data_IF_281385840201
#
_entry.id   IF_281385840201
#
_cell.length_a   1.000
_cell.length_b   1.000
_cell.length_c   1.000
_cell.angle_alpha   90.00
_cell.angle_beta   90.00
_cell.angle_gamma   90.00
#
_symmetry.space_group_name_H-M   'P 1'
#
loop_
_entity.id
_entity.type
_entity.pdbx_description
1 polymer ?
#
# COMPACT_ATOMS: atom_id res chain seq x y z
N UNK A 1 -23.71 13.80 -1.99
CA UNK A 1 -22.77 14.99 -0.66
C UNK A 1 -22.60 14.16 0.58
N UNK A 2 -21.14 13.19 0.25
CA UNK A 2 -20.30 12.26 2.01
C UNK A 2 -20.35 13.96 2.52
N UNK A 3 -20.66 14.16 3.99
CA UNK A 3 -20.06 15.50 4.25
C UNK A 3 -19.19 15.10 4.75
N UNK A 4 -19.01 16.55 5.01
CA UNK A 4 -17.40 17.01 5.95
C UNK A 4 -17.14 16.43 7.18
N UNK A 5 -16.63 15.44 7.23
CA UNK A 5 -16.02 14.47 8.76
C UNK A 5 -14.94 14.62 9.25
N UNK A 6 -14.71 14.79 10.40
CA UNK A 6 -13.78 15.22 10.93
C UNK A 6 -12.42 14.17 10.60
N UNK A 7 -10.91 15.03 10.01
CA UNK A 7 -10.04 14.50 9.34
C UNK A 7 -8.89 15.60 10.93
N UNK A 8 -7.86 14.71 11.19
CA UNK A 8 -6.93 15.51 12.25
C UNK A 8 -5.50 14.84 12.09
N UNK A 9 -4.92 15.76 11.83
CA UNK A 9 -3.30 15.51 11.43
C UNK A 9 -2.78 16.44 13.14
N UNK A 10 -2.00 15.41 13.81
CA UNK A 10 -1.37 15.63 15.15
C UNK A 10 0.17 15.42 14.85
N UNK A 11 1.18 16.74 15.08
CA UNK A 11 2.19 16.62 14.98
C UNK A 11 2.87 16.29 16.04
N UNK A 12 3.26 15.38 16.41
CA UNK A 12 3.67 14.66 17.71
C UNK A 12 5.15 14.05 17.81
N UNK A 13 5.63 13.09 18.65
CA UNK A 13 6.93 12.37 18.21
C UNK A 13 6.51 11.25 17.17
N UNK A 14 5.06 11.13 17.06
CA UNK A 14 4.31 10.43 16.01
C UNK A 14 3.41 10.82 14.88
N UNK A 15 3.80 10.99 14.24
CA UNK A 15 2.46 12.00 13.07
C UNK A 15 1.31 10.75 13.16
N UNK A 16 0.25 11.12 12.84
CA UNK A 16 -1.03 10.48 12.57
C UNK A 16 -1.88 10.57 11.96
N UNK A 17 -2.51 9.86 10.42
CA UNK A 17 -3.38 10.41 9.60
C UNK A 17 -4.64 9.54 10.57
N UNK A 18 -5.82 9.85 10.57
CA UNK A 18 -6.94 9.59 11.30
C UNK A 18 -7.94 9.84 10.39
N UNK A 19 -8.78 9.34 9.94
CA UNK A 19 -10.45 9.39 9.23
C UNK A 19 -11.72 8.70 9.49
N UNK A 20 -11.88 9.22 9.73
CA UNK A 20 -13.87 8.83 10.86
C UNK A 20 -13.05 8.58 12.16
N UNK A 21 -12.12 9.19 12.54
CA UNK A 21 -11.44 8.64 13.93
C UNK A 21 -10.67 7.33 14.33
N UNK A 22 -10.92 6.50 13.05
CA UNK A 22 -10.13 5.61 12.75
C UNK A 22 -8.55 5.59 12.02
N UNK A 23 -7.47 5.41 13.49
CA UNK A 23 -5.91 5.67 13.00
C UNK A 23 -5.43 4.63 11.28
N UNK A 24 -5.39 5.40 10.36
CA UNK A 24 -5.34 5.36 9.05
C UNK A 24 -3.80 4.69 8.61
N UNK A 25 -3.18 5.83 9.14
CA UNK A 25 -1.45 5.62 8.99
C UNK A 25 -1.00 6.29 9.69
N UNK A 26 -0.03 5.70 10.37
CA UNK A 26 1.39 6.24 11.82
C UNK A 26 2.56 6.49 11.17
N UNK A 27 3.22 7.66 11.43
CA UNK A 27 4.64 7.45 10.80
C UNK A 27 5.78 6.66 11.22
N UNK A 28 5.06 5.77 12.63
CA UNK A 28 6.16 4.69 12.97
C UNK A 28 6.20 3.97 11.73
N UNK A 29 5.45 3.19 10.85
CA UNK A 29 5.23 2.57 9.85
C UNK A 29 6.36 2.52 8.66
N UNK A 30 7.09 3.99 8.96
CA UNK A 30 8.09 4.53 7.96
C UNK A 30 8.98 3.17 7.23
N UNK A 31 9.37 2.17 8.30
CA UNK A 31 10.44 1.71 7.96
C UNK A 31 9.58 0.51 6.92
N UNK A 32 8.55 -0.20 7.49
CA UNK A 32 7.52 -0.77 6.77
C UNK A 32 7.09 -0.24 5.07
N UNK A 33 6.82 1.29 5.07
CA UNK A 33 6.29 1.77 4.06
C UNK A 33 7.74 1.86 2.84
N UNK A 34 8.62 1.90 3.63
CA UNK A 34 9.79 2.33 2.59
C UNK A 34 10.46 0.92 1.92
N UNK A 35 10.36 0.01 3.09
CA UNK A 35 10.57 -1.82 2.52
C UNK A 35 9.19 -1.98 0.82
N UNK A 36 8.50 -1.62 1.39
CA UNK A 36 7.53 -2.01 -0.14
C UNK A 36 7.65 -1.13 -0.73
N UNK A 37 7.71 0.28 -0.77
CA UNK A 37 8.26 1.14 -1.96
C UNK A 37 9.84 0.50 -2.90
N UNK A 38 10.82 -0.05 -1.72
CA UNK A 38 11.99 -0.86 -2.59
C UNK A 38 11.50 -1.67 -2.96
N UNK A 39 10.46 -2.54 -2.66
CA UNK A 39 10.22 -3.83 -3.17
C UNK A 39 10.20 -3.62 -4.78
N UNK A 40 8.36 -2.74 -4.96
CA UNK A 40 8.01 -3.07 -5.96
C UNK A 40 8.32 -1.78 -7.13
N UNK A 41 10.17 -1.07 -6.55
CA UNK A 41 10.75 0.58 -7.33
C UNK A 41 11.90 -0.93 -7.68
N UNK A 42 11.88 -2.45 -7.29
CA UNK A 42 13.08 -3.12 -7.83
C UNK A 42 13.10 -3.19 -9.42
N UNK A 43 12.45 -3.10 -10.25
CA UNK A 43 12.77 -3.22 -11.39
C UNK A 43 12.37 -1.66 -12.31
N UNK A 44 12.39 -0.85 -11.29
CA UNK A 44 12.12 0.43 -11.95
C UNK A 44 10.68 0.60 -12.79
N UNK A 45 10.74 1.47 -13.85
CA UNK A 45 9.75 1.77 -14.97
C UNK A 45 8.20 2.56 -14.29
N UNK A 46 7.13 1.97 -14.27
CA UNK A 46 6.21 2.76 -14.29
C UNK A 46 5.25 2.02 -12.94
N UNK A 47 5.06 2.80 -11.90
CA UNK A 47 4.42 2.12 -10.67
C UNK A 47 3.48 3.02 -10.11
N UNK A 48 2.50 2.20 -9.77
CA UNK A 48 1.10 2.44 -9.20
C UNK A 48 1.16 2.20 -8.03
N UNK A 49 1.06 3.37 -6.87
CA UNK A 49 0.20 2.48 -5.48
C UNK A 49 -0.78 3.19 -5.51
N UNK A 50 -1.73 2.21 -4.38
CA UNK A 50 -3.48 2.77 -4.20
C UNK A 50 -3.13 2.80 -2.98
N UNK A 51 -3.76 4.27 -2.25
CA UNK A 51 -4.01 4.54 -0.96
C UNK A 51 -2.45 5.42 -0.86
N UNK A 52 -2.20 7.19 -0.81
CA UNK A 52 -1.26 7.57 -0.63
C UNK A 52 -1.38 7.66 0.99
N UNK A 53 -2.00 7.75 1.77
CA UNK A 53 -2.01 8.15 3.51
C UNK A 53 -1.34 9.10 3.27
N UNK A 54 -0.15 9.32 4.47
CA UNK A 54 0.75 9.93 4.95
C UNK A 54 1.58 10.48 3.74
N UNK A 55 1.84 9.84 2.62
CA UNK A 55 2.89 9.97 1.58
C UNK A 55 4.19 9.26 1.64
N UNK A 56 4.33 8.68 2.23
CA UNK A 56 5.70 7.67 3.05
C UNK A 56 6.33 7.30 2.06
N UNK A 57 5.50 5.98 1.67
CA UNK A 57 5.80 5.47 0.27
C UNK A 57 6.21 5.91 -0.71
N UNK A 58 5.22 6.86 -1.04
CA UNK A 58 5.15 7.99 -1.97
C UNK A 58 6.46 8.61 -1.95
N UNK A 59 7.01 9.29 -1.40
CA UNK A 59 8.21 9.88 -0.76
C UNK A 59 9.68 9.06 -1.30
N UNK A 60 9.42 8.01 -0.85
CA UNK A 60 10.04 7.00 -1.00
C UNK A 60 10.25 6.31 -2.04
N UNK A 61 9.05 5.64 -3.20
CA UNK A 61 9.00 5.18 -4.40
C UNK A 61 9.67 6.93 -5.47
N UNK A 62 9.16 7.84 -5.10
CA UNK A 62 9.99 9.21 -5.74
C UNK A 62 11.57 9.48 -5.53
N UNK A 63 12.64 8.86 -4.61
CA UNK A 63 13.49 8.84 -4.59
C UNK A 63 14.24 7.90 -5.46
N UNK A 64 13.52 6.89 -6.18
CA UNK A 64 14.41 5.98 -6.84
C UNK A 64 14.71 6.07 -7.82
N UNK A 65 15.85 6.43 -8.75
CA UNK A 65 16.02 6.77 -10.00
C UNK A 65 15.88 6.51 -11.76
N UNK A 66 15.35 5.25 -10.99
CA UNK A 66 14.87 3.89 -12.26
C UNK A 66 13.49 4.15 -12.49
N UNK A 67 12.29 5.11 -11.56
CA UNK A 67 11.28 4.83 -11.79
C UNK A 67 10.77 6.11 -12.72
N UNK A 68 10.31 5.56 -14.14
CA UNK A 68 9.90 6.77 -14.93
C UNK A 68 8.42 7.17 -14.42
N UNK A 69 7.70 6.73 -13.99
CA UNK A 69 6.53 7.37 -13.92
C UNK A 69 5.83 6.81 -12.59
N UNK A 70 5.12 7.86 -11.41
CA UNK A 70 4.51 7.49 -10.67
C UNK A 70 2.82 7.44 -10.57
N UNK A 71 1.59 6.35 -10.50
CA UNK A 71 0.29 6.52 -10.47
C UNK A 71 0.17 6.63 -9.07
N UNK A 72 -0.70 7.65 -9.19
CA UNK A 72 -1.06 7.10 -7.58
C UNK A 72 -2.64 7.31 -7.51
N UNK A 73 -3.34 6.26 -6.63
CA UNK A 73 -4.72 5.97 -6.80
C UNK A 73 -5.13 5.84 -5.61
N UNK A 74 -6.33 7.64 -5.01
CA UNK A 74 -6.52 8.18 -3.80
C UNK A 74 -7.77 8.29 -3.12
N UNK A 75 -9.12 7.73 -2.58
CA UNK A 75 -10.10 7.81 -2.73
C UNK A 75 -10.85 8.68 -1.57
N UNK A 76 -10.13 9.22 -0.64
CA UNK A 76 -10.10 10.47 0.28
C UNK A 76 -9.86 11.74 -0.84
N UNK A 77 -11.06 12.42 -0.71
CA UNK A 77 -11.16 13.98 -1.42
C UNK A 77 -10.04 14.82 -0.60
N UNK A 78 -9.74 14.63 0.99
CA UNK A 78 -8.87 15.35 1.60
C UNK A 78 -7.25 15.42 1.54
N UNK A 79 -7.21 13.68 1.39
CA UNK A 79 -5.72 13.31 1.12
C UNK A 79 -5.54 12.61 -0.55
N UNK A 80 -6.20 12.91 -1.42
CA UNK A 80 -6.24 12.99 -2.80
C UNK A 80 -5.46 14.82 -3.08
N UNK A 81 -6.19 15.85 -1.94
CA UNK A 81 -6.02 17.40 -2.32
C UNK A 81 -4.44 17.38 -1.58
N UNK A 82 -4.16 16.74 -0.58
CA UNK A 82 -2.84 16.33 -0.01
C UNK A 82 -1.75 15.96 -1.53
N UNK A 83 -2.27 14.70 -1.43
CA UNK A 83 -1.28 14.42 -2.55
C UNK A 83 -1.00 14.80 -4.20
N UNK A 84 -2.04 15.79 -4.23
CA UNK A 84 -2.31 16.63 -5.95
C UNK A 84 -0.70 17.24 -5.44
N UNK A 85 -1.45 18.15 -4.25
CA UNK A 85 -0.26 18.95 -3.54
C UNK A 85 1.82 18.75 -3.25
N UNK A 86 1.53 17.54 -3.23
CA UNK A 86 2.82 16.71 -2.97
C UNK A 86 3.33 16.44 -4.37
N UNK A 87 2.55 15.96 -5.46
CA UNK A 87 2.74 15.42 -6.69
C UNK A 87 3.40 16.45 -7.33
N UNK A 88 2.97 18.03 -7.58
CA UNK A 88 3.66 19.64 -8.15
C UNK A 88 5.18 19.24 -7.78
N UNK A 89 5.56 18.94 -6.69
CA UNK A 89 6.67 18.95 -6.15
C UNK A 89 7.49 17.91 -6.52
N UNK A 90 7.30 16.78 -7.21
CA UNK A 90 7.89 15.14 -7.31
C UNK A 90 8.71 15.50 -7.96
N UNK A 91 10.04 14.19 -8.01
CA UNK A 91 11.00 14.37 -8.79
C UNK A 91 10.94 13.87 -10.49
N UNK A 92 10.03 13.65 -10.06
CA UNK A 92 9.60 12.75 -11.65
C UNK A 92 7.78 12.68 -11.74
N UNK A 93 7.22 12.52 -13.12
CA UNK A 93 6.29 12.52 -13.54
C UNK A 93 5.50 11.68 -12.54
N UNK A 94 4.51 12.02 -11.53
CA UNK A 94 3.41 11.54 -10.83
C UNK A 94 2.30 12.65 -10.98
N UNK A 95 1.25 11.35 -11.39
CA UNK A 95 -0.40 11.54 -11.36
C UNK A 95 -0.78 10.88 -10.64
N UNK A 96 -1.87 11.68 -9.85
CA UNK A 96 -3.03 11.62 -8.95
C UNK A 96 -4.39 10.75 -9.05
N UNK A 97 -5.03 10.10 -9.14
CA UNK A 97 -6.28 9.94 -9.92
C UNK A 97 -7.00 9.73 -8.36
N UNK A 98 -8.14 10.82 -8.29
CA UNK A 98 -9.08 11.17 -7.40
C UNK A 98 -10.39 10.02 -7.21
N UNK A 99 -10.25 8.64 -6.59
CA UNK A 99 -11.74 7.60 -6.67
C UNK A 99 -11.21 6.33 -6.08
N UNK A 100 -11.64 5.22 -5.72
CA UNK A 100 -11.90 4.00 -5.21
C UNK A 100 -11.03 3.61 -6.67
N UNK A 101 -10.09 2.83 -5.91
CA UNK A 101 -9.71 1.58 -7.26
C UNK A 101 -10.13 1.08 -7.88
N UNK A 102 -11.22 0.50 -7.60
CA UNK A 102 -12.37 -0.34 -7.89
C UNK A 102 -12.78 0.37 -9.32
N UNK A 103 -12.95 1.29 -9.52
CA UNK A 103 -13.21 2.30 -10.20
C UNK A 103 -12.64 2.79 -11.21
N UNK A 104 -11.36 2.58 -10.59
CA UNK A 104 -9.62 3.63 -11.64
C UNK A 104 -9.69 2.21 -12.73
N UNK A 105 -9.34 0.85 -11.87
CA UNK A 105 -8.39 -0.19 -12.48
C UNK A 105 -8.61 -0.69 -13.72
N UNK A 106 -10.19 0.02 -14.23
CA UNK A 106 -10.17 -0.74 -16.00
C UNK A 106 -9.83 0.53 -16.68
N UNK A 107 -9.61 1.75 -16.01
CA UNK A 107 -9.19 2.76 -17.34
C UNK A 107 -8.02 2.40 -18.12
N UNK A 108 -7.33 1.67 -17.02
CA UNK A 108 -5.67 1.11 -17.58
C UNK A 108 -5.52 -0.17 -18.40
N UNK A 109 -4.60 -0.34 -19.51
CA UNK A 109 -4.79 -1.64 -19.99
C UNK A 109 -4.22 -2.67 -19.05
N UNK A 110 -4.31 -4.13 -19.39
CA UNK A 110 -3.29 -4.34 -18.84
C UNK A 110 -1.96 -4.36 -19.30
N UNK A 111 -0.87 -5.04 -17.98
CA UNK A 111 0.42 -5.01 -18.62
C UNK A 111 0.80 -3.70 -18.64
N UNK A 112 0.34 -2.50 -17.84
CA UNK A 112 0.63 -1.01 -17.69
C UNK A 112 1.67 -0.51 -16.74
N UNK A 113 2.13 -1.49 -15.69
CA UNK A 113 3.00 -0.79 -14.52
C UNK A 113 3.75 -2.24 -13.90
N UNK A 114 4.98 -1.72 -14.32
CA UNK A 114 6.83 -2.42 -13.82
C UNK A 114 6.39 -2.89 -12.09
N UNK A 115 5.48 -1.95 -11.15
CA UNK A 115 5.55 -2.05 -10.03
C UNK A 115 4.15 -1.98 -9.53
N UNK A 116 3.00 -2.26 -8.51
CA UNK A 116 2.15 -2.03 -7.64
C UNK A 116 2.41 -2.17 -6.08
N UNK A 117 2.17 -1.37 -5.66
CA UNK A 117 1.99 -0.98 -4.25
C UNK A 117 0.78 -1.04 -3.91
N UNK A 118 0.06 -1.62 -2.70
CA UNK A 118 -1.09 -1.54 -2.61
C UNK A 118 -0.94 -1.54 -0.52
N UNK A 119 -1.90 -0.38 -0.21
CA UNK A 119 -1.87 -0.15 0.82
C UNK A 119 -2.56 0.92 1.17
N UNK A 120 -4.78 0.26 1.36
CA UNK A 120 -5.32 0.31 1.59
C UNK A 120 -6.14 0.47 2.52
N UNK A 121 -6.87 1.24 2.98
CA UNK A 121 -7.56 1.20 4.71
C UNK A 121 -9.48 0.14 4.94
N UNK A 122 -9.18 -0.98 5.16
CA UNK A 122 -10.89 -0.96 4.51
C UNK A 122 -11.97 -0.96 4.89
N UNK A 123 -12.37 -0.22 3.95
CA UNK A 123 -13.95 0.13 4.40
C UNK A 123 -14.57 -0.14 5.05
N UNK A 124 -14.92 -2.00 4.71
CA UNK A 124 -16.29 -2.66 5.96
C UNK A 124 -15.19 -3.57 6.61
N UNK A 125 -16.60 -3.73 7.87
CA UNK A 125 -16.01 -4.53 8.79
C UNK A 125 -15.27 -6.15 8.45
N UNK A 126 -16.10 -6.71 6.93
CA UNK A 126 -15.77 -8.10 6.62
C UNK A 126 -14.23 -7.89 5.93
N UNK A 127 -13.71 -6.59 5.58
CA UNK A 127 -12.48 -6.13 5.15
C UNK A 127 -11.16 -6.00 5.30
N UNK A 128 -11.68 -6.29 7.40
CA UNK A 128 -10.38 -6.13 8.17
C UNK A 128 -9.09 -6.65 8.70
N UNK A 129 -9.69 -8.13 7.82
CA UNK A 129 -8.62 -9.27 8.16
C UNK A 129 -8.37 -9.65 6.19
N UNK A 130 -7.42 -8.35 5.67
CA UNK A 130 -7.44 -8.79 4.27
C UNK A 130 -7.70 -8.66 3.38
N UNK A 131 -9.39 -8.84 3.10
CA UNK A 131 -10.11 -8.93 2.98
C UNK A 131 -10.27 -7.82 1.11
N UNK A 132 -10.14 -6.70 1.16
CA UNK A 132 -9.68 -5.74 -0.03
C UNK A 132 -8.60 -5.80 -0.63
N UNK A 133 -7.63 -6.75 -0.47
CA UNK A 133 -6.07 -6.46 -1.08
C UNK A 133 -6.67 -8.11 -1.79
N UNK A 134 -7.42 -8.56 -0.89
CA UNK A 134 -7.55 -10.24 -1.93
C UNK A 134 -8.40 -10.24 -2.54
N UNK A 135 -9.64 -9.24 -2.90
CA UNK A 135 -10.03 -8.42 -4.13
C UNK A 135 -9.39 -7.97 -5.30
N UNK A 136 -7.92 -7.13 -4.64
CA UNK A 136 -7.42 -6.73 -6.02
C UNK A 136 -6.30 -7.23 -6.24
N UNK A 137 -5.63 -8.62 -6.25
CA UNK A 137 -5.53 -9.51 -6.07
C UNK A 137 -4.96 -10.39 -8.01
N UNK A 138 -6.25 -10.08 -8.51
CA UNK A 138 -6.47 -10.46 -9.84
C UNK A 138 -6.14 -9.32 -10.85
N UNK A 139 -6.56 -8.15 -9.97
CA UNK A 139 -5.98 -6.71 -10.76
C UNK A 139 -4.83 -6.45 -10.64
N UNK A 140 -4.16 -6.31 -9.88
CA UNK A 140 -2.48 -6.36 -9.97
C UNK A 140 -1.73 -7.38 -10.84
N UNK A 141 -2.07 -8.86 -10.79
CA UNK A 141 -1.35 -9.11 -11.52
C UNK A 141 -2.09 -9.29 -13.57
N UNK A 142 -3.69 -8.67 -13.54
CA UNK A 142 -3.47 -7.97 -14.59
C UNK A 142 -3.22 -7.19 -15.36
N UNK A 143 -2.70 -5.57 -14.18
CA UNK A 143 -2.12 -5.25 -14.91
C UNK A 143 -0.57 -4.58 -14.42
N UNK A 144 -0.22 -5.43 -13.76
CA UNK A 144 1.67 -5.73 -14.09
C UNK A 144 2.03 -6.33 -15.45
N UNK A 145 2.97 -5.79 -16.09
CA UNK A 145 4.20 -6.65 -17.07
C UNK A 145 4.45 -7.43 -16.56
N UNK A 146 4.97 -8.75 -16.93
CA UNK A 146 5.86 -9.87 -16.65
C UNK A 146 7.38 -9.07 -15.96
N UNK A 147 7.51 -10.07 -15.48
CA UNK A 147 8.40 -9.43 -14.12
C UNK A 147 8.71 -8.51 -13.60
N UNK A 148 7.40 -8.02 -13.43
CA UNK A 148 6.79 -6.73 -12.27
C UNK A 148 6.76 -7.30 -11.25
N UNK A 149 6.50 -6.41 -10.37
CA UNK A 149 6.16 -6.61 -8.24
C UNK A 149 5.15 -6.11 -8.04
N UNK A 150 4.53 -6.82 -7.60
CA UNK A 150 3.12 -6.37 -6.44
C UNK A 150 3.73 -6.65 -4.96
N UNK A 151 3.77 -5.53 -3.84
CA UNK A 151 4.17 -5.74 -2.77
C UNK A 151 3.00 -4.90 -1.80
N UNK A 152 2.28 -5.54 -0.35
CA UNK A 152 0.81 -4.96 -0.48
C UNK A 152 1.51 -5.00 1.26
N UNK A 153 0.28 -3.91 1.81
CA UNK A 153 0.33 -3.99 3.34
C UNK A 153 -0.44 -5.10 4.02
N UNK A 154 -0.05 -5.84 4.91
CA UNK A 154 -0.28 -7.43 5.47
C UNK A 154 0.21 -7.06 6.79
N UNK A 155 -1.19 -7.28 7.85
CA UNK A 155 -1.29 -7.58 8.97
C UNK A 155 -2.23 -8.75 9.46
N UNK A 156 -2.24 -9.65 9.43
CA UNK A 156 -2.94 -10.80 10.14
C UNK A 156 -2.68 -11.49 11.29
N UNK A 157 -3.45 -12.07 12.68
CA UNK A 157 -3.00 -12.48 13.62
C UNK A 157 -2.41 -11.77 14.62
N UNK A 158 -2.23 -12.04 15.99
CA UNK A 158 -1.87 -11.71 16.75
C UNK A 158 -0.60 -11.66 17.37
N UNK A 159 0.12 -12.70 16.32
CA UNK A 159 1.90 -12.66 16.34
C UNK A 159 2.51 -13.06 15.40
N UNK A 160 3.82 -12.74 15.33
CA UNK A 160 4.30 -13.11 13.95
C UNK A 160 3.99 -14.43 13.70
N UNK A 161 4.47 -15.56 14.15
CA UNK A 161 4.26 -16.66 13.93
C UNK A 161 2.58 -16.65 13.33
N UNK A 162 1.59 -16.06 13.92
CA UNK A 162 0.33 -16.19 13.19
C UNK A 162 0.37 -15.61 12.07
N UNK A 163 1.22 -14.44 11.48
CA UNK A 163 1.02 -13.80 10.31
C UNK A 163 1.51 -14.85 9.64
N UNK A 164 2.66 -15.29 9.99
CA UNK A 164 3.60 -16.15 8.69
C UNK A 164 2.60 -17.30 8.44
N UNK A 165 1.82 -17.76 9.56
CA UNK A 165 1.41 -18.60 9.54
C UNK A 165 0.25 -18.83 7.97
N UNK A 166 -0.78 -17.61 8.54
CA UNK A 166 -2.12 -17.08 7.92
C UNK A 166 -1.01 -16.63 6.35
N UNK A 167 -0.27 -15.81 6.16
CA UNK A 167 0.39 -15.79 4.58
C UNK A 167 0.59 -17.26 3.79
N UNK A 168 0.91 -18.23 4.50
CA UNK A 168 1.65 -18.95 4.04
C UNK A 168 0.66 -20.39 3.89
N UNK A 169 -0.17 -20.30 4.30
CA UNK A 169 -1.62 -21.33 4.54
C UNK A 169 -2.80 -20.46 3.52
N UNK A 170 -3.20 -19.57 3.33
CA UNK A 170 -4.03 -18.15 3.00
C UNK A 170 -3.71 -17.45 2.06
N UNK A 171 -2.73 -17.01 2.36
CA UNK A 171 -2.75 -15.92 1.03
C UNK A 171 -1.26 -16.25 0.13
N UNK A 172 -0.58 -17.11 0.19
CA UNK A 172 0.54 -17.36 -1.06
C UNK A 172 0.08 -18.46 -2.24
N UNK A 173 -0.86 -18.63 -1.70
CA UNK A 173 -1.91 -20.17 -2.21
C UNK A 173 -2.61 -19.30 -3.51
N UNK A 174 -3.48 -18.52 -3.18
CA UNK A 174 -4.13 -17.77 -3.72
C UNK A 174 -3.60 -16.96 -4.85
N UNK A 175 -2.48 -16.09 -4.58
CA UNK A 175 -1.42 -15.20 -5.22
C UNK A 175 -0.61 -16.43 -6.51
N UNK A 176 -0.34 -17.49 -5.76
CA UNK A 176 0.36 -18.64 -6.84
C UNK A 176 -0.72 -19.07 -8.08
N UNK A 177 -2.71 -19.19 -7.28
CA UNK A 177 -3.16 -19.96 -8.02
C UNK A 177 -3.76 -18.53 -9.05
N UNK A 178 -3.46 -17.87 -9.01
CA UNK A 178 -3.68 -16.15 -10.13
C UNK A 178 -3.09 -16.28 -11.16
N UNK A 179 -2.00 -16.57 -10.50
CA UNK A 179 -0.29 -16.66 -11.44
C UNK A 179 0.52 -16.15 -11.28
N UNK A 180 0.74 -15.77 -10.04
CA UNK A 180 2.26 -15.32 -10.18
C UNK A 180 3.41 -16.18 -9.65
N UNK A 181 4.72 -15.79 -10.58
CA UNK A 181 5.35 -16.55 -10.56
C UNK A 181 6.39 -17.01 -9.55
N UNK A 182 6.59 -16.12 -8.85
CA UNK A 182 7.30 -16.07 -7.46
C UNK A 182 6.49 -15.21 -6.51
N UNK A 183 6.32 -15.90 -4.82
CA UNK A 183 5.23 -15.82 -3.97
C UNK A 183 6.61 -15.41 -2.85
N UNK A 184 6.89 -14.47 -2.14
CA UNK A 184 7.61 -14.43 -0.96
C UNK A 184 7.13 -13.52 0.28
N UNK A 185 7.78 -13.63 1.45
CA UNK A 185 8.11 -12.37 2.24
C UNK A 185 9.01 -12.71 2.72
N UNK A 186 9.22 -11.17 3.54
CA UNK A 186 10.47 -10.62 4.47
C UNK A 186 9.69 -9.99 6.07
N UNK A 187 10.79 -10.19 7.02
CA UNK A 187 10.47 -9.21 7.75
C UNK A 187 11.13 -8.43 7.85
N UNK A 188 9.87 -7.38 8.27
CA UNK A 188 10.81 -5.91 8.34
C UNK A 188 10.29 -4.95 9.70
N UNK A 189 11.73 -5.09 10.36
CA UNK A 189 11.04 -4.74 11.83
C UNK A 189 10.56 -3.17 11.70
N UNK A 190 9.85 -3.22 13.34
CA UNK A 190 9.14 -2.01 13.59
C UNK A 190 9.40 -1.38 14.41
N UNK A 191 8.92 -0.32 15.93
CA UNK A 191 8.99 0.55 16.66
C UNK A 191 7.61 0.56 16.80
N UNK A 192 6.76 0.57 17.15
CA UNK A 192 4.92 1.06 17.27
C UNK A 192 5.56 2.09 18.74
N UNK A 193 4.64 2.61 18.22
CA UNK A 193 4.64 3.82 19.47
C UNK A 193 4.09 3.32 20.86
N UNK A 194 4.38 3.87 21.83
CA UNK A 194 3.62 3.62 23.42
C UNK A 194 2.34 3.45 23.44
N UNK A 195 1.48 2.49 23.61
CA UNK A 195 0.01 2.42 23.62
C UNK A 195 -0.60 2.20 22.14
N UNK A 196 -0.10 2.04 21.34
CA UNK A 196 -0.66 1.66 19.72
C UNK A 196 -1.59 0.88 19.66
N UNK A 197 -2.84 1.35 19.46
CA UNK A 197 -4.53 0.92 19.75
C UNK A 197 -4.30 -0.67 18.73
N UNK A 198 -3.32 -0.49 17.70
CA UNK A 198 -4.19 -1.43 16.46
C UNK A 198 -2.68 -2.54 16.21
N UNK A 199 -1.14 -2.41 16.84
CA UNK A 199 -0.56 -3.04 16.48
C UNK A 199 0.39 -3.36 17.61
N UNK A 200 1.01 -4.15 18.01
CA UNK A 200 1.97 -4.61 18.85
C UNK A 200 3.13 -6.05 18.91
N UNK A 201 3.60 -5.85 17.75
CA UNK A 201 4.50 -7.04 17.08
C UNK A 201 5.64 -5.78 17.13
N UNK A 202 6.69 -6.42 16.52
CA UNK A 202 7.88 -5.76 16.41
C UNK A 202 8.26 -5.57 14.97
N UNK A 203 7.72 -6.42 14.85
CA UNK A 203 8.04 -6.23 12.75
C UNK A 203 6.76 -6.91 12.11
N UNK A 204 6.59 -6.85 11.16
CA UNK A 204 5.51 -6.66 10.40
C UNK A 204 5.68 -7.77 8.95
N UNK A 205 4.97 -8.50 8.28
CA UNK A 205 5.15 -9.54 7.45
C UNK A 205 5.22 -8.13 6.00
N UNK A 206 6.25 -8.41 4.69
CA UNK A 206 6.01 -7.79 3.87
C UNK A 206 6.08 -9.06 2.74
N UNK A 207 4.94 -8.89 2.33
CA UNK A 207 4.54 -9.80 0.99
C UNK A 207 4.94 -9.50 -0.24
N UNK A 208 5.77 -9.82 -1.34
CA UNK A 208 6.18 -9.43 -2.59
C UNK A 208 5.77 -10.57 -3.62
N UNK A 209 4.76 -10.51 -4.56
CA UNK A 209 4.96 -11.41 -6.23
C UNK A 209 5.52 -10.77 -6.82
N UNK A 210 6.03 -11.17 -7.88
CA UNK A 210 6.32 -11.36 -9.21
C UNK A 210 5.61 -11.55 -10.08
N UNK A 211 4.62 -11.34 -11.46
CA UNK A 211 4.28 -12.06 -12.34
C UNK A 211 5.23 -12.36 -13.35
#
# INVERSE_FOLDING_TARGET
GIGQRSFTWSAGECDVLAILGQPVMESWESPYMIAMAKSVCAVGGRILEVGFGLGISAAAIDSFPDVVEHVIFEANEQVCGQAGLWSDGAARPTTVYQGFWQDLVDDFPPESFDGILFDCFPLTAAHYRDGEVVEFFPFAHKLLRSGGIFAFYFDCGSSWAEAERGFLADTQPLLEKIGFSSVRFSDVPVSPRKDCPYFWKDRFLLPVATK
#
